data_IF_420028436425
#
_entry.id   IF_420028436425
#
_cell.length_a   1.000
_cell.length_b   1.000
_cell.length_c   1.000
_cell.angle_alpha   90.00
_cell.angle_beta   90.00
_cell.angle_gamma   90.00
#
_symmetry.space_group_name_H-M   'P 1'
#
loop_
_entity.id
_entity.type
_entity.pdbx_description
1 polymer ?
#
# COMPACT_ATOMS: atom_id res chain seq x y z
N UNK A 1 -6.71 11.26 -33.80
CA UNK A 1 -5.96 9.59 -34.00
C UNK A 1 -4.49 9.92 -33.31
N UNK A 2 -4.64 9.23 -31.67
CA UNK A 2 -3.35 9.52 -31.41
C UNK A 2 -2.27 8.76 -31.55
N UNK A 3 -1.30 9.06 -31.38
CA UNK A 3 0.25 8.46 -31.95
C UNK A 3 0.27 7.44 -31.18
N UNK A 4 0.59 6.22 -30.81
CA UNK A 4 0.53 4.99 -29.79
C UNK A 4 1.81 5.01 -29.47
N UNK A 5 2.86 5.64 -30.32
CA UNK A 5 4.01 6.03 -29.65
C UNK A 5 4.62 7.43 -28.77
N UNK A 6 3.08 8.04 -29.05
CA UNK A 6 3.26 9.62 -27.97
C UNK A 6 2.63 9.17 -26.99
N UNK A 7 1.74 8.35 -27.02
CA UNK A 7 0.58 7.72 -25.43
C UNK A 7 1.72 7.17 -24.91
N UNK A 8 2.68 6.42 -24.92
CA UNK A 8 3.94 5.81 -23.84
C UNK A 8 4.82 6.73 -23.33
N UNK A 9 4.79 7.95 -23.63
CA UNK A 9 6.06 8.84 -22.94
C UNK A 9 5.53 8.97 -21.46
N UNK A 10 6.20 9.39 -20.98
CA UNK A 10 6.68 9.44 -19.00
C UNK A 10 5.53 10.64 -18.99
N UNK A 11 5.92 11.61 -20.00
CA UNK A 11 5.24 12.60 -19.78
C UNK A 11 3.41 13.01 -19.27
N UNK A 12 3.31 11.78 -20.25
CA UNK A 12 1.42 11.24 -20.24
C UNK A 12 1.61 10.69 -18.87
N UNK A 13 2.31 9.66 -18.49
CA UNK A 13 2.02 9.20 -16.97
C UNK A 13 1.95 9.94 -16.22
N UNK A 14 2.90 10.67 -16.13
CA UNK A 14 2.83 12.32 -14.88
C UNK A 14 1.58 12.93 -14.91
N UNK A 15 0.95 13.27 -16.78
CA UNK A 15 -0.08 14.23 -16.24
C UNK A 15 -1.31 13.28 -15.89
N UNK A 16 -1.68 11.71 -16.22
CA UNK A 16 -2.13 11.35 -15.67
C UNK A 16 -2.34 11.01 -14.26
N UNK A 17 -1.05 11.12 -13.64
CA UNK A 17 -0.92 11.06 -12.20
C UNK A 17 -1.37 12.39 -11.61
N UNK A 18 -0.71 13.43 -12.18
CA UNK A 18 -1.22 14.62 -11.51
C UNK A 18 -2.33 14.65 -11.49
N UNK A 19 -3.40 15.00 -12.31
CA UNK A 19 -4.81 14.82 -12.58
C UNK A 19 -5.52 14.37 -11.68
N UNK A 20 -5.26 13.06 -11.12
CA UNK A 20 -5.28 11.92 -10.05
C UNK A 20 -5.65 12.49 -9.47
N UNK A 21 -4.15 13.50 -9.01
CA UNK A 21 -4.11 13.69 -7.25
C UNK A 21 -4.73 14.80 -7.15
N UNK A 22 -4.68 15.93 -8.63
CA UNK A 22 -5.68 17.00 -8.53
C UNK A 22 -7.21 16.82 -8.28
N UNK A 23 -7.72 15.88 -8.87
CA UNK A 23 -9.42 15.19 -8.43
C UNK A 23 -9.23 14.62 -7.02
N UNK A 24 -8.16 13.87 -6.63
CA UNK A 24 -8.46 13.14 -5.16
C UNK A 24 -8.17 14.82 -3.91
N UNK A 25 -7.72 15.75 -4.16
CA UNK A 25 -7.41 16.61 -3.27
C UNK A 25 -8.63 17.82 -3.15
N UNK A 26 -9.21 17.85 -4.70
CA UNK A 26 -10.22 19.43 -5.09
C UNK A 26 -11.71 18.52 -4.81
N UNK A 27 -11.71 17.53 -5.19
CA UNK A 27 -13.17 17.02 -5.27
C UNK A 27 -13.59 17.01 -4.22
N UNK A 28 -15.37 17.41 -3.98
CA UNK A 28 -15.66 17.09 -2.75
C UNK A 28 -16.64 15.73 -2.95
N UNK A 29 -16.39 15.07 -4.01
CA UNK A 29 -17.15 13.75 -4.45
C UNK A 29 -16.52 12.90 -4.58
N UNK A 30 -16.44 11.36 -4.53
CA UNK A 30 -15.65 10.31 -5.07
C UNK A 30 -16.92 9.67 -6.79
N UNK A 31 -16.60 10.65 -7.49
CA UNK A 31 -17.93 10.01 -8.55
C UNK A 31 -17.01 9.15 -9.67
N UNK A 32 -15.69 8.75 -8.98
CA UNK A 32 -15.10 7.81 -9.95
C UNK A 32 -13.75 8.13 -10.66
N UNK A 33 -13.28 9.43 -11.20
CA UNK A 33 -13.05 9.73 -12.10
C UNK A 33 -11.16 9.61 -11.73
N UNK A 34 -11.13 9.37 -10.41
CA UNK A 34 -9.64 9.04 -9.96
C UNK A 34 -9.45 7.74 -10.04
N UNK A 35 -10.72 6.44 -10.27
CA UNK A 35 -10.38 5.59 -10.94
C UNK A 35 -10.15 5.17 -12.56
N UNK A 36 -10.77 6.07 -13.37
CA UNK A 36 -10.45 6.42 -14.52
C UNK A 36 -9.15 6.36 -14.86
N UNK A 37 -8.06 7.73 -14.07
CA UNK A 37 -7.21 7.77 -14.33
C UNK A 37 -6.01 6.66 -13.92
N UNK A 38 -6.49 5.74 -12.97
CA UNK A 38 -5.65 4.98 -12.70
C UNK A 38 -5.63 3.75 -13.57
N UNK A 39 -7.06 3.55 -13.81
CA UNK A 39 -7.23 2.36 -15.21
C UNK A 39 -6.06 2.89 -16.23
N UNK A 40 -6.62 4.56 -16.51
CA UNK A 40 -5.66 4.45 -17.84
C UNK A 40 -3.81 5.04 -17.80
N UNK A 41 -3.52 4.89 -16.52
CA UNK A 41 -1.94 4.70 -16.31
C UNK A 41 -1.94 2.98 -16.41
N UNK A 42 -2.74 2.21 -15.85
CA UNK A 42 -2.68 0.84 -15.90
C UNK A 42 -2.54 0.50 -17.21
N UNK A 43 -3.29 1.00 -18.37
CA UNK A 43 -3.44 0.69 -19.86
C UNK A 43 -2.17 1.31 -20.54
N UNK A 44 -1.24 2.24 -20.00
CA UNK A 44 -0.16 2.85 -20.54
C UNK A 44 0.73 1.85 -20.42
N UNK A 45 1.06 1.86 -18.94
CA UNK A 45 2.35 0.70 -18.58
C UNK A 45 2.46 -0.74 -18.79
N UNK A 46 1.08 -1.11 -19.32
CA UNK A 46 0.93 -2.34 -19.61
C UNK A 46 1.47 -2.49 -21.24
N UNK A 47 0.74 -1.61 -21.79
CA UNK A 47 1.64 -1.35 -23.60
C UNK A 47 2.93 -1.02 -23.47
N UNK A 48 3.54 -0.42 -22.20
CA UNK A 48 5.21 -0.33 -22.24
C UNK A 48 5.94 -1.86 -21.87
N UNK A 49 4.94 -2.65 -21.46
CA UNK A 49 5.81 -4.01 -20.78
C UNK A 49 6.77 -4.87 -21.48
N UNK A 50 6.46 -4.14 -23.26
CA UNK A 50 7.57 -5.08 -24.20
C UNK A 50 8.93 -3.98 -24.20
N UNK A 51 8.53 -2.60 -23.85
CA UNK A 51 9.55 -1.45 -23.69
C UNK A 51 10.30 -1.28 -22.52
N UNK A 52 11.40 -1.08 -22.31
CA UNK A 52 12.03 -0.84 -21.28
C UNK A 52 11.88 0.00 -20.35
N UNK A 53 10.91 -0.43 -18.80
CA UNK A 53 10.55 0.82 -18.41
C UNK A 53 11.81 1.07 -17.29
N UNK A 54 12.61 1.18 -17.57
CA UNK A 54 13.61 1.25 -17.12
C UNK A 54 14.95 2.85 -16.91
N UNK A 55 13.95 3.72 -17.71
CA UNK A 55 13.80 5.08 -18.18
C UNK A 55 14.05 5.48 -16.54
N UNK A 56 15.17 6.12 -16.00
CA UNK A 56 16.05 6.53 -14.68
C UNK A 56 14.96 7.70 -14.32
N UNK A 57 13.37 8.13 -14.70
CA UNK A 57 13.04 8.85 -13.81
C UNK A 57 11.77 8.64 -12.37
N UNK A 58 12.26 8.75 -11.42
CA UNK A 58 11.40 8.16 -10.11
C UNK A 58 9.54 8.57 -10.22
N UNK A 59 9.55 8.59 -11.24
CA UNK A 59 7.88 8.88 -11.60
C UNK A 59 7.29 7.96 -11.91
N UNK A 60 7.58 6.42 -12.38
CA UNK A 60 7.00 5.42 -12.61
C UNK A 60 7.05 4.99 -10.84
N UNK A 61 7.53 4.90 -10.39
CA UNK A 61 7.75 4.23 -8.56
C UNK A 61 6.90 4.98 -8.21
N UNK A 62 6.39 6.22 -7.93
CA UNK A 62 5.92 7.31 -7.23
C UNK A 62 4.21 6.19 -7.73
N UNK A 63 4.11 6.53 -9.18
CA UNK A 63 2.66 5.90 -9.53
C UNK A 63 2.58 4.90 -9.74
N UNK A 64 3.67 4.06 -9.15
CA UNK A 64 3.21 2.65 -9.21
C UNK A 64 3.16 2.32 -7.60
N UNK A 65 3.70 3.24 -6.81
CA UNK A 65 3.30 3.21 -5.76
C UNK A 65 1.78 3.72 -4.77
N UNK A 66 1.53 4.75 -5.57
CA UNK A 66 -0.28 5.32 -5.57
C UNK A 66 -1.01 3.85 -6.28
N UNK A 67 -0.31 3.32 -7.15
CA UNK A 67 -1.54 2.28 -7.54
C UNK A 67 -1.70 1.36 -6.51
N UNK A 68 -0.55 0.66 -6.02
CA UNK A 68 -0.88 -0.43 -5.02
C UNK A 68 -1.35 0.08 -3.42
N UNK A 69 -1.20 1.81 -2.96
CA UNK A 69 -1.85 2.19 -2.19
C UNK A 69 -3.20 2.12 -2.10
N UNK A 70 -3.96 2.11 -3.21
CA UNK A 70 -5.51 2.25 -4.18
C UNK A 70 -5.61 0.59 -3.80
N UNK A 71 -4.90 -0.21 -4.25
CA UNK A 71 -5.73 -1.92 -3.93
C UNK A 71 -5.92 -1.95 -2.87
N UNK A 72 -4.33 -1.39 -2.19
CA UNK A 72 -4.68 -2.06 -0.45
C UNK A 72 -5.85 -0.91 0.67
N UNK A 73 -6.34 0.08 0.11
CA UNK A 73 -7.38 0.90 0.37
C UNK A 73 -8.86 0.18 0.16
N UNK A 74 -8.40 -0.28 -1.07
CA UNK A 74 -9.86 -0.30 -1.89
C UNK A 74 -10.22 -1.66 -1.44
N UNK A 75 -9.30 -2.92 -1.23
CA UNK A 75 -9.70 -3.94 -0.86
C UNK A 75 -10.04 -4.63 -1.87
N UNK A 76 -9.55 -4.18 -3.59
CA UNK A 76 -9.85 -4.50 -4.67
C UNK A 76 -8.81 -5.77 -5.07
N UNK A 77 -8.87 -6.76 -6.08
CA UNK A 77 -7.47 -7.36 -6.18
C UNK A 77 -6.81 -6.97 -7.24
N UNK A 78 -5.34 -6.78 -7.01
CA UNK A 78 -4.48 -6.40 -7.72
C UNK A 78 -4.41 -6.73 -9.87
N UNK A 79 -4.02 -6.35 -10.80
CA UNK A 79 -3.92 -6.94 -11.67
C UNK A 79 -2.93 -7.94 -11.60
N UNK A 80 -2.79 -9.03 -12.43
CA UNK A 80 -1.48 -9.87 -12.57
C UNK A 80 -0.54 -10.05 -12.66
N UNK A 81 -0.52 -8.43 -13.38
CA UNK A 81 1.04 -8.00 -14.10
C UNK A 81 1.66 -7.12 -12.92
N UNK A 82 0.62 -6.70 -11.98
CA UNK A 82 1.24 -5.52 -10.69
C UNK A 82 2.51 -5.82 -10.41
N UNK A 83 2.77 -7.26 -10.02
CA UNK A 83 3.68 -7.61 -9.12
C UNK A 83 5.13 -7.58 -10.28
N UNK A 84 4.80 -8.67 -11.19
CA UNK A 84 5.91 -7.82 -12.37
C UNK A 84 6.44 -6.26 -13.16
N UNK A 85 5.39 -5.45 -13.33
CA UNK A 85 5.57 -4.19 -12.85
C UNK A 85 6.42 -3.91 -11.89
N UNK A 86 5.96 -4.01 -10.57
CA UNK A 86 7.29 -3.48 -9.41
C UNK A 86 8.79 -4.40 -9.66
N UNK A 87 8.63 -5.29 -10.48
CA UNK A 87 9.96 -5.71 -10.02
C UNK A 87 10.80 -5.34 -11.40
N UNK A 88 10.45 -4.43 -12.52
CA UNK A 88 11.00 -4.29 -13.46
C UNK A 88 10.95 -2.68 -13.40
N UNK A 89 10.24 -1.60 -12.52
CA UNK A 89 10.56 -0.08 -12.43
C UNK A 89 11.47 0.18 -11.31
N UNK A 90 12.24 0.99 -11.86
CA UNK A 90 13.43 1.71 -11.25
C UNK A 90 13.00 2.39 -9.76
N UNK A 91 13.35 2.38 -8.47
CA UNK A 91 13.64 2.04 -7.36
C UNK A 91 14.64 3.32 -6.48
N UNK A 92 14.69 4.15 -6.30
CA UNK A 92 15.90 5.31 -5.84
C UNK A 92 16.47 4.14 -4.62
N UNK A 93 16.06 3.06 -4.26
CA UNK A 93 16.71 2.56 -3.18
C UNK A 93 16.26 0.79 -3.49
N UNK A 94 16.92 -0.16 -3.36
CA UNK A 94 16.82 -1.19 -3.00
C UNK A 94 15.38 -1.93 -2.01
N UNK A 95 16.04 -0.78 -0.72
CA UNK A 95 14.99 -0.74 0.20
C UNK A 95 13.82 -0.48 0.04
N UNK A 96 13.54 0.33 -0.59
CA UNK A 96 12.42 1.23 -1.07
C UNK A 96 11.07 0.37 -1.93
N UNK A 97 11.96 -0.17 -3.33
CA UNK A 97 11.88 -0.89 -3.67
C UNK A 97 11.01 -2.78 -2.80
N UNK A 98 11.83 -3.24 -2.03
CA UNK A 98 11.26 -4.09 -0.90
C UNK A 98 10.28 -4.19 -0.27
N UNK A 99 9.85 -2.90 -0.29
CA UNK A 99 8.91 -1.90 0.72
C UNK A 99 7.58 -1.99 -0.08
N UNK A 100 8.24 -1.64 -1.13
CA UNK A 100 6.56 -1.56 -2.39
C UNK A 100 5.81 -2.65 -3.02
N UNK A 101 7.32 -4.07 -2.76
CA UNK A 101 6.91 -5.52 -3.20
C UNK A 101 6.24 -5.88 -1.83
N UNK A 102 6.72 -6.04 -1.02
CA UNK A 102 5.53 -6.15 0.30
C UNK A 102 4.48 -5.42 0.20
N UNK A 103 3.79 -4.78 0.01
CA UNK A 103 2.94 -3.61 0.28
C UNK A 103 2.32 -4.25 -0.73
N UNK A 104 2.00 -4.46 -1.99
CA UNK A 104 1.75 -5.11 -3.21
C UNK A 104 1.71 -6.51 -2.91
N UNK A 105 2.02 -7.67 -2.29
CA UNK A 105 1.42 -8.50 -1.99
C UNK A 105 0.48 -8.20 -1.16
N UNK A 106 0.74 -7.15 0.01
CA UNK A 106 -0.43 -7.72 1.13
C UNK A 106 -1.42 -7.36 0.75
N UNK A 107 -1.99 -6.41 -0.55
CA UNK A 107 -2.94 -5.81 -1.26
C UNK A 107 -3.16 -6.86 -1.64
N UNK A 108 -2.83 -7.57 -2.35
CA UNK A 108 -3.69 -8.76 -2.85
C UNK A 108 -4.02 -9.99 -1.93
N UNK A 109 -3.06 -10.20 -0.55
CA UNK A 109 -3.43 -10.77 0.94
C UNK A 109 -5.06 -10.18 1.02
N UNK A 110 -4.68 -8.67 1.56
CA UNK A 110 -5.98 -8.17 2.07
C UNK A 110 -7.40 -8.37 0.95
N UNK A 111 -6.98 -8.23 -0.31
CA UNK A 111 -8.56 -8.13 -1.27
C UNK A 111 -9.29 -10.08 -1.41
N UNK A 112 -8.08 -10.97 -0.89
CA UNK A 112 -8.63 -12.04 -1.04
C UNK A 112 -9.26 -11.85 0.57
N UNK A 113 -8.69 -11.94 1.94
CA UNK A 113 -9.44 -12.09 2.67
C UNK A 113 -11.21 -11.30 2.64
N UNK A 114 -10.78 -9.97 2.56
CA UNK A 114 -11.97 -9.08 2.04
C UNK A 114 -12.93 -9.79 1.30
N UNK A 115 -12.55 -10.78 0.41
CA UNK A 115 -13.44 -11.74 -0.34
C UNK A 115 -14.28 -12.36 0.26
N UNK A 116 -13.52 -13.34 1.31
CA UNK A 116 -13.79 -14.48 1.57
C UNK A 116 -14.91 -13.83 3.15
N UNK A 117 -14.76 -12.64 3.35
CA UNK A 117 -15.77 -11.89 4.58
C UNK A 117 -17.24 -11.67 4.03
N UNK A 118 -17.49 -11.84 2.41
CA UNK A 118 -18.46 -11.93 2.33
C UNK A 118 -19.15 -13.15 1.84
N UNK A 119 -18.07 -14.33 2.11
CA UNK A 119 -19.12 -15.66 2.21
C UNK A 119 -19.25 -15.97 3.18
N UNK A 120 -20.19 -17.36 3.25
CA UNK A 120 -20.60 -17.99 4.45
C UNK A 120 -19.79 -19.37 5.31
N UNK A 121 -19.46 -20.18 4.13
CA UNK A 121 -18.14 -20.93 4.24
C UNK A 121 -17.15 -20.51 4.39
N UNK A 122 -16.41 -21.37 5.08
CA UNK A 122 -14.89 -21.42 5.16
C UNK A 122 -14.42 -22.92 4.59
N UNK A 123 -13.82 -22.58 3.27
CA UNK A 123 -12.67 -23.60 3.01
C UNK A 123 -11.00 -23.71 2.97
N UNK A 124 -10.81 -25.03 2.97
CA UNK A 124 -9.38 -24.89 3.09
C UNK A 124 -8.15 -23.62 2.42
N UNK A 125 -8.69 -22.86 1.37
CA UNK A 125 -8.69 -22.15 0.71
C UNK A 125 -8.32 -20.80 2.35
N UNK A 126 -9.15 -20.94 2.40
CA UNK A 126 -9.09 -20.01 3.62
C UNK A 126 -8.25 -19.24 4.74
N UNK A 127 -8.06 -20.74 5.00
CA UNK A 127 -6.97 -21.11 6.08
C UNK A 127 -5.34 -20.23 5.96
N UNK A 128 -5.22 -20.73 4.54
CA UNK A 128 -3.93 -20.88 4.11
C UNK A 128 -3.81 -19.42 3.77
N UNK A 129 -4.86 -18.44 3.19
CA UNK A 129 -4.71 -16.82 2.99
C UNK A 129 -4.47 -16.50 4.08
N UNK A 130 -4.68 -16.82 5.76
CA UNK A 130 -4.63 -16.53 7.00
C UNK A 130 -3.35 -16.56 7.04
N UNK A 131 -2.36 -18.05 6.83
CA UNK A 131 -1.35 -18.33 7.04
C UNK A 131 -0.34 -16.82 6.03
N UNK A 132 -0.80 -17.00 5.25
CA UNK A 132 -0.07 -16.12 4.11
C UNK A 132 -0.09 -14.76 4.48
N UNK A 133 -0.89 -14.08 5.08
CA UNK A 133 -1.16 -13.16 5.60
C UNK A 133 -0.49 -13.05 7.08
N UNK A 134 -0.18 -14.13 7.95
CA UNK A 134 0.80 -13.57 9.14
C UNK A 134 2.16 -13.49 8.48
N UNK A 135 3.08 -14.28 7.53
CA UNK A 135 3.82 -14.61 6.93
C UNK A 135 4.19 -13.04 6.30
N UNK A 136 3.54 -12.42 5.90
CA UNK A 136 3.74 -11.36 5.27
C UNK A 136 4.24 -10.18 6.19
N UNK A 137 2.90 -10.08 7.33
CA UNK A 137 3.45 -9.21 8.42
C UNK A 137 4.41 -9.62 9.15
N UNK A 138 5.10 -10.81 9.42
CA UNK A 138 6.69 -10.86 9.45
C UNK A 138 7.88 -10.67 8.49
N UNK A 139 7.60 -10.64 7.35
CA UNK A 139 8.43 -9.97 6.22
C UNK A 139 8.09 -8.74 6.42
N UNK A 140 7.25 -7.89 7.08
CA UNK A 140 7.05 -7.04 7.15
C UNK A 140 7.81 -6.09 8.52
N UNK A 141 7.63 -6.91 9.03
CA UNK A 141 8.74 -7.14 10.38
C UNK A 141 9.80 -6.35 10.77
N UNK A 142 10.16 -7.87 9.43
CA UNK A 142 11.75 -7.79 9.35
C UNK A 142 12.27 -6.82 8.21
N UNK A 143 11.38 -6.45 7.61
CA UNK A 143 11.64 -4.54 6.90
C UNK A 143 12.30 -3.57 7.65
N UNK A 144 11.81 -3.61 9.08
CA UNK A 144 12.28 -2.53 9.85
C UNK A 144 13.46 -3.00 10.73
N UNK A 145 13.34 -4.19 10.91
CA UNK A 145 14.73 -4.52 11.28
C UNK A 145 16.21 -4.19 10.60
N UNK A 146 16.26 -4.41 9.34
CA UNK A 146 17.17 -4.05 8.72
C UNK A 146 17.00 -3.15 8.07
N UNK A 147 17.20 -1.45 8.49
CA UNK A 147 16.99 -0.27 8.00
C UNK A 147 18.10 0.07 8.43
N UNK A 148 18.85 0.81 7.54
CA UNK A 148 19.74 1.64 7.82
C UNK A 148 19.75 2.96 8.42
N UNK A 149 20.77 3.17 9.03
CA UNK A 149 21.08 4.42 9.53
C UNK A 149 19.87 5.59 9.73
N UNK A 150 20.10 6.41 8.18
CA UNK A 150 19.38 6.99 7.35
C UNK A 150 17.99 7.09 7.95
N UNK A 151 17.53 6.00 7.26
CA UNK A 151 15.81 5.76 7.37
C UNK A 151 15.42 5.25 8.81
N UNK A 152 16.51 5.02 9.54
CA UNK A 152 15.55 5.05 11.00
C UNK A 152 15.28 6.47 11.73
N UNK A 153 14.39 6.44 12.66
CA UNK A 153 13.66 8.07 13.13
C UNK A 153 15.04 8.77 13.96
N UNK A 154 15.17 9.70 13.50
CA UNK A 154 15.99 10.41 14.08
C UNK A 154 15.38 10.65 15.14
N UNK A 155 14.67 10.84 15.70
CA UNK A 155 14.22 11.10 17.02
C UNK A 155 12.80 11.15 18.10
N UNK A 156 11.96 11.41 18.57
CA UNK A 156 10.83 11.64 18.85
C UNK A 156 10.80 13.49 19.40
N UNK A 157 9.60 13.93 19.22
CA UNK A 157 9.19 14.78 19.47
C UNK A 157 8.02 14.93 20.45
N UNK A 158 7.24 15.66 21.41
CA UNK A 158 6.54 15.83 22.61
C UNK A 158 5.10 16.40 21.17
N UNK A 159 3.98 15.54 21.54
CA UNK A 159 3.02 15.36 20.88
C UNK A 159 1.94 16.87 21.44
N UNK A 160 2.01 18.18 20.19
CA UNK A 160 1.72 19.03 20.69
C UNK A 160 0.22 19.06 19.76
N UNK A 161 -0.60 19.49 20.70
CA UNK A 161 -3.13 19.52 20.30
C UNK A 161 -2.54 21.18 19.59
N UNK A 162 -1.93 22.01 20.00
CA UNK A 162 -1.51 23.36 19.43
C UNK A 162 -1.97 24.12 18.06
N UNK A 163 -1.12 23.45 17.16
CA UNK A 163 -1.26 23.57 15.81
C UNK A 163 -2.12 22.37 15.19
N UNK A 164 -3.23 21.52 15.56
CA UNK A 164 -3.58 20.72 14.50
C UNK A 164 -5.26 21.04 14.64
N UNK A 165 -5.54 20.58 13.35
CA UNK A 165 -7.01 20.74 12.93
C UNK A 165 -7.56 20.38 13.93
N UNK A 166 -9.20 20.57 14.35
CA UNK A 166 -9.72 19.82 15.55
C UNK A 166 -10.03 18.51 15.66
N UNK A 167 -10.51 17.82 14.34
CA UNK A 167 -10.59 16.34 14.36
C UNK A 167 -9.71 15.74 15.01
N UNK A 168 -8.27 16.12 14.72
CA UNK A 168 -7.10 15.42 15.08
C UNK A 168 -6.70 15.81 16.52
N UNK A 169 -6.67 17.60 17.10
CA UNK A 169 -6.90 17.66 18.46
C UNK A 169 -7.59 16.22 19.41
N UNK A 170 -9.03 15.93 19.03
CA UNK A 170 -9.26 14.99 19.84
C UNK A 170 -9.13 13.44 19.67
N UNK A 171 -8.58 13.22 18.27
CA UNK A 171 -7.54 11.82 18.68
C UNK A 171 -6.57 11.98 19.46
N UNK A 172 -6.05 12.77 19.75
CA UNK A 172 -4.77 13.10 20.36
C UNK A 172 -4.95 13.02 21.95
N UNK A 173 -6.25 13.23 22.04
CA UNK A 173 -6.31 13.72 23.65
C UNK A 173 -7.29 12.44 24.14
N UNK A 174 -6.95 11.53 22.89
CA UNK A 174 -8.21 10.38 23.55
C UNK A 174 -7.17 9.21 24.44
N UNK A 175 -7.88 8.22 25.08
CA UNK A 175 -6.67 7.65 25.98
C UNK A 175 -5.54 6.33 24.88
N UNK A 176 -4.85 6.25 25.04
CA UNK A 176 -3.92 5.41 24.07
C UNK A 176 -3.30 6.21 23.29
N UNK A 177 -3.51 7.56 23.02
CA UNK A 177 -2.46 8.26 22.18
C UNK A 177 -1.28 8.40 22.63
N UNK A 178 -0.36 8.64 21.70
CA UNK A 178 1.03 8.42 21.86
C UNK A 178 1.54 10.02 22.19
N UNK A 179 2.07 9.98 23.36
CA UNK A 179 2.87 10.94 24.14
C UNK A 179 4.23 11.72 23.07
N UNK A 180 4.84 11.25 22.48
CA UNK A 180 5.63 11.40 21.32
C UNK A 180 4.97 11.11 19.91
N UNK A 181 6.00 12.10 18.83
CA UNK A 181 5.64 11.74 17.59
C UNK A 181 7.73 11.01 17.04
N UNK A 182 7.50 10.48 16.00
CA UNK A 182 8.45 10.17 15.38
C UNK A 182 8.88 11.15 14.56
N UNK A 183 10.36 11.51 14.54
CA UNK A 183 10.58 12.60 13.52
C UNK A 183 11.90 11.73 12.84
N UNK A 184 12.25 12.08 11.31
CA UNK A 184 12.56 11.85 10.43
C UNK A 184 13.60 12.50 9.44
N UNK A 185 14.73 12.06 9.10
CA UNK A 185 16.11 13.01 8.38
C UNK A 185 15.33 13.40 7.37
N UNK A 186 14.41 13.11 6.69
CA UNK A 186 13.98 13.71 5.35
C UNK A 186 11.88 13.22 5.30
N UNK A 187 11.87 14.04 4.79
CA UNK A 187 9.98 13.41 4.27
C UNK A 187 9.93 12.19 3.40
N UNK A 188 10.97 11.82 2.94
CA UNK A 188 10.56 10.47 1.89
C UNK A 188 11.37 9.22 2.94
N UNK A 189 11.80 9.27 4.07
CA UNK A 189 11.63 8.34 5.38
C UNK A 189 10.55 8.64 5.86
N UNK A 190 9.89 9.26 6.26
CA UNK A 190 9.01 9.42 6.47
C UNK A 190 7.38 9.52 6.09
N UNK A 191 7.18 9.14 5.01
CA UNK A 191 6.42 8.80 4.02
C UNK A 191 6.74 7.08 3.75
N UNK A 192 7.58 6.49 3.66
CA UNK A 192 8.03 5.26 3.39
C UNK A 192 7.38 4.31 5.26
N UNK A 193 7.98 5.24 5.84
CA UNK A 193 7.72 4.71 7.21
C UNK A 193 5.84 5.13 7.59
N UNK A 194 5.50 5.55 7.10
CA UNK A 194 3.70 5.55 7.15
C UNK A 194 2.97 4.84 6.74
N UNK A 195 4.10 4.46 5.41
CA UNK A 195 3.03 3.39 4.35
C UNK A 195 3.26 2.18 5.14
N UNK A 196 4.29 1.81 5.49
CA UNK A 196 4.62 0.84 6.51
C UNK A 196 3.72 0.23 7.46
N UNK A 197 3.17 1.41 7.80
CA UNK A 197 1.92 1.78 9.05
C UNK A 197 0.93 1.28 8.55
N UNK A 198 0.61 1.99 7.80
CA UNK A 198 -0.71 1.81 7.24
C UNK A 198 -0.77 0.37 6.59
N UNK A 199 0.27 -0.18 5.99
CA UNK A 199 -0.03 -1.13 5.58
C UNK A 199 0.08 -2.43 6.03
N UNK A 200 0.21 -2.42 7.78
CA UNK A 200 0.12 -2.94 8.48
C UNK A 200 -1.34 -2.98 9.21
N UNK A 201 -1.46 -1.72 9.60
CA UNK A 201 -2.79 -1.54 10.15
C UNK A 201 -3.93 -2.25 9.20
N UNK A 202 -3.57 -1.85 8.05
CA UNK A 202 -4.89 -2.28 6.97
C UNK A 202 -4.96 -4.14 6.74
N UNK A 203 -3.62 -4.45 6.88
CA UNK A 203 -2.97 -6.03 7.09
C UNK A 203 -4.38 -6.53 8.22
N UNK A 204 -3.62 -6.01 9.04
CA UNK A 204 -4.17 -6.50 10.80
C UNK A 204 -5.82 -6.26 10.76
N UNK A 205 -6.37 -5.16 9.78
CA UNK A 205 -8.02 -5.02 10.01
C UNK A 205 -8.44 -5.98 9.34
N UNK A 206 -7.95 -6.60 8.26
CA UNK A 206 -8.33 -7.72 7.34
C UNK A 206 -8.05 -9.21 8.54
N UNK A 207 -6.92 -9.30 8.29
CA UNK A 207 -7.10 -11.12 9.78
C UNK A 207 -8.11 -10.66 10.89
N UNK A 208 -8.06 -9.57 11.94
CA UNK A 208 -8.86 -9.47 12.82
C UNK A 208 -10.42 -9.95 12.26
N UNK A 209 -11.01 -9.24 11.04
CA UNK A 209 -12.21 -9.54 10.57
C UNK A 209 -12.24 -10.83 10.43
N UNK A 210 -11.31 -10.94 9.82
CA UNK A 210 -11.47 -12.97 8.92
C UNK A 210 -11.66 -13.72 10.04
N UNK A 211 -10.30 -13.93 11.32
CA UNK A 211 -10.72 -14.49 12.42
C UNK A 211 -12.27 -14.06 13.18
N UNK A 212 -12.98 -12.76 13.66
CA UNK A 212 -13.90 -12.91 13.79
C UNK A 212 -14.80 -13.33 13.44
N UNK A 213 -14.72 -13.21 11.92
CA UNK A 213 -15.72 -13.97 10.89
C UNK A 213 -15.43 -15.93 11.31
N UNK A 214 -14.40 -16.36 11.29
CA UNK A 214 -14.01 -17.92 11.11
C UNK A 214 -13.25 -18.45 12.06
N UNK A 215 -13.96 -18.56 13.85
CA UNK A 215 -12.92 -18.56 15.10
C UNK A 215 -12.35 -20.01 15.01
N UNK A 216 -13.28 -20.64 14.34
CA UNK A 216 -12.53 -22.35 14.12
C UNK A 216 -11.34 -22.34 13.48
N UNK A 217 -11.42 -21.63 12.19
CA UNK A 217 -9.77 -21.89 12.13
C UNK A 217 -8.20 -20.93 12.88
N UNK A 218 -8.74 -20.69 13.74
CA UNK A 218 -7.55 -20.21 14.39
C UNK A 218 -7.79 -21.40 15.62
N UNK A 219 -8.57 -22.51 16.15
CA UNK A 219 -9.03 -22.96 17.23
C UNK A 219 -8.82 -24.70 16.53
N UNK A 220 -8.22 -24.81 15.43
CA UNK A 220 -8.00 -26.52 14.83
C UNK A 220 -7.03 -26.93 15.46
N UNK A 221 -7.15 -28.11 16.15
CA UNK A 221 -6.23 -28.41 16.92
C UNK A 221 -5.24 -29.34 16.23
N UNK A 222 -3.91 -28.34 16.33
CA UNK A 222 -2.10 -28.88 15.65
C UNK A 222 -2.91 -30.04 15.80
N UNK A 223 -2.54 -30.76 14.26
CA UNK A 223 -2.58 -32.24 14.33
C UNK A 223 -1.37 -32.67 14.65
N UNK A 224 -1.39 -33.61 15.50
CA UNK A 224 -0.36 -34.51 16.54
C UNK A 224 0.45 -35.37 15.15
N UNK A 225 1.57 -34.87 15.14
CA UNK A 225 2.36 -35.89 14.30
C UNK A 225 3.62 -36.40 15.17
#
# INVERSE_FOLDING_TARGET
MIDPIQIQRDDNLMVIFLMSMYEMLTSSTRDGSYLAHLNGAQSVIAHRSGSTLQDGNNHLSLLCTHMIVWYLTDLTSPPSLLASWVQQIPFDSALKKRLTCLISTTAAICARLNKHSSTKEVSEVSASDLQEALEIDLELQKWTSDLPTEWKYAGRSPMTHTSRPDWAKKLLTMPGSPDYMHVYSNALAASDWNMYRATRIRLWIQILKFVSRYPSVVNAPALEE
#
